data_IF_000948241165
#
_entry.id   IF_000948241165
#
_cell.length_a   1.000
_cell.length_b   1.000
_cell.length_c   1.000
_cell.angle_alpha   90.00
_cell.angle_beta   90.00
_cell.angle_gamma   90.00
#
_symmetry.space_group_name_H-M   'P 1'
#
loop_
_entity.id
_entity.type
_entity.pdbx_description
1 polymer ?
#
# COMPACT_ATOMS: atom_id res chain seq x y z
N UNK A 1 12.29 -7.89 8.83
CA UNK A 1 13.12 -7.94 7.60
C UNK A 1 12.07 -8.74 6.30
N UNK A 2 11.37 -9.45 6.34
CA UNK A 2 10.53 -9.90 5.19
C UNK A 2 9.46 -8.79 4.36
N UNK A 3 9.07 -8.01 4.87
CA UNK A 3 8.28 -6.77 5.12
C UNK A 3 9.10 -6.03 4.28
N UNK A 4 10.43 -5.45 4.70
CA UNK A 4 11.19 -4.55 4.38
C UNK A 4 11.57 -4.76 3.27
N UNK A 5 12.06 -5.94 3.14
CA UNK A 5 12.59 -6.66 1.45
C UNK A 5 11.81 -6.85 0.37
N UNK A 6 10.13 -7.18 0.94
CA UNK A 6 9.17 -6.95 0.05
C UNK A 6 8.96 -5.73 -0.27
N UNK A 7 9.01 -4.69 0.30
CA UNK A 7 8.69 -3.09 0.08
C UNK A 7 9.77 -2.31 -0.76
N UNK A 8 11.27 -2.88 0.05
CA UNK A 8 11.99 -2.32 -1.45
C UNK A 8 12.25 -3.16 -2.70
N UNK A 9 11.83 -4.10 -2.36
CA UNK A 9 11.52 -5.31 -3.91
C UNK A 9 10.84 -4.68 -4.94
N UNK A 10 9.42 -4.55 -4.19
CA UNK A 10 7.99 -3.71 -5.08
C UNK A 10 8.66 -2.63 -5.41
N UNK A 11 9.31 -1.62 -4.28
CA UNK A 11 8.98 0.10 -4.54
C UNK A 11 9.97 -0.09 -5.76
N UNK A 12 11.77 -0.97 -5.65
CA UNK A 12 12.52 -0.78 -6.82
C UNK A 12 12.18 -1.44 -7.78
N UNK A 13 11.60 -2.43 -7.79
CA UNK A 13 11.25 -3.49 -9.17
C UNK A 13 10.26 -2.33 -10.44
N UNK A 14 8.88 -2.22 -9.31
CA UNK A 14 8.08 -1.36 -10.17
C UNK A 14 8.23 -0.29 -10.51
N UNK A 15 8.82 0.83 -9.50
CA UNK A 15 9.87 1.64 -9.40
C UNK A 15 10.40 1.84 -11.23
N UNK A 16 11.82 0.77 -11.09
CA UNK A 16 12.50 0.99 -12.06
C UNK A 16 11.80 0.22 -13.40
N UNK A 17 10.80 -0.76 -13.19
CA UNK A 17 10.33 -1.14 -14.47
C UNK A 17 9.15 -0.35 -15.48
N UNK A 18 8.98 1.39 -14.77
CA UNK A 18 8.03 2.37 -15.11
C UNK A 18 9.33 3.15 -15.35
N UNK A 19 10.48 2.85 -15.86
CA UNK A 19 11.38 3.94 -15.70
C UNK A 19 11.71 4.28 -17.39
N UNK A 20 11.48 3.14 -18.61
CA UNK A 20 11.57 2.89 -19.90
C UNK A 20 11.34 4.48 -20.19
N UNK A 21 10.48 5.51 -20.06
CA UNK A 21 10.61 6.67 -20.55
C UNK A 21 11.27 7.85 -19.29
N UNK A 22 11.80 7.50 -18.19
CA UNK A 22 13.07 8.15 -17.32
C UNK A 22 14.42 8.53 -18.10
N UNK A 23 14.54 7.06 -18.81
CA UNK A 23 15.76 6.59 -19.68
C UNK A 23 15.47 8.12 -20.99
N UNK A 24 14.39 7.75 -21.85
CA UNK A 24 14.30 8.54 -23.38
C UNK A 24 14.42 10.14 -22.50
N UNK A 25 13.65 10.07 -21.69
CA UNK A 25 13.70 11.86 -20.98
C UNK A 25 14.84 12.27 -20.84
N UNK A 26 15.69 11.51 -20.07
CA UNK A 26 17.54 12.09 -19.77
C UNK A 26 18.07 12.41 -20.89
N UNK A 27 18.14 11.27 -21.60
CA UNK A 27 18.82 11.22 -22.92
C UNK A 27 18.05 12.34 -24.15
N UNK A 28 16.94 12.54 -24.02
CA UNK A 28 16.29 13.71 -25.15
C UNK A 28 16.90 14.98 -24.60
N UNK A 29 17.16 15.02 -23.08
CA UNK A 29 17.62 16.38 -22.37
C UNK A 29 19.13 16.58 -22.75
N UNK A 30 19.75 15.13 -22.49
CA UNK A 30 20.86 15.47 -22.89
C UNK A 30 21.11 15.83 -24.25
N UNK A 31 20.79 15.28 -25.26
CA UNK A 31 20.69 15.57 -26.90
C UNK A 31 20.19 17.45 -27.21
N UNK A 32 19.21 17.94 -26.17
CA UNK A 32 18.80 19.28 -26.40
C UNK A 32 19.73 19.95 -25.67
N UNK A 33 20.57 19.57 -24.53
CA UNK A 33 21.55 20.23 -24.11
C UNK A 33 22.72 20.41 -24.74
N UNK A 34 23.15 19.50 -25.85
CA UNK A 34 24.56 19.55 -26.36
C UNK A 34 24.20 20.21 -27.82
N UNK A 35 22.85 20.23 -28.26
CA UNK A 35 22.61 20.84 -29.57
C UNK A 35 22.27 22.51 -29.07
N UNK A 36 22.05 22.95 -28.08
CA UNK A 36 22.06 24.50 -27.81
C UNK A 36 23.26 25.16 -27.25
N UNK A 37 23.12 26.25 -27.59
CA UNK A 37 23.89 27.32 -26.98
C UNK A 37 23.86 27.84 -25.26
N UNK A 38 25.17 27.92 -24.71
CA UNK A 38 25.00 28.04 -23.43
C UNK A 38 24.79 28.85 -22.85
N UNK A 39 23.76 30.05 -23.54
CA UNK A 39 23.39 31.08 -23.20
C UNK A 39 21.73 30.64 -23.00
N UNK A 40 21.45 29.91 -23.77
CA UNK A 40 19.43 29.35 -24.23
C UNK A 40 20.18 28.64 -23.05
N UNK A 41 21.15 27.37 -22.87
CA UNK A 41 21.11 26.64 -21.79
C UNK A 41 20.69 27.36 -20.36
N UNK A 42 21.99 28.06 -19.96
CA UNK A 42 21.76 29.54 -18.89
C UNK A 42 20.58 30.15 -18.16
N UNK A 43 19.71 30.68 -19.63
CA UNK A 43 18.05 30.86 -19.51
C UNK A 43 17.15 30.24 -18.57
N UNK A 44 17.45 28.70 -19.62
CA UNK A 44 16.57 27.78 -18.72
C UNK A 44 16.53 26.97 -17.53
N UNK A 45 18.08 27.07 -16.93
CA UNK A 45 18.31 26.57 -15.88
C UNK A 45 18.05 27.66 -14.71
N UNK A 46 18.26 29.13 -15.36
CA UNK A 46 17.93 29.96 -13.68
C UNK A 46 16.66 30.31 -14.32
N UNK A 47 15.93 29.52 -14.56
CA UNK A 47 14.13 29.99 -15.49
C UNK A 47 13.31 31.26 -15.71
N UNK A 48 14.57 31.62 -16.55
CA UNK A 48 14.32 33.08 -17.08
C UNK A 48 12.82 33.42 -18.32
N UNK A 49 12.18 33.64 -18.24
CA UNK A 49 10.83 33.55 -19.14
C UNK A 49 10.79 33.85 -20.45
N UNK A 50 11.92 35.15 -21.00
CA UNK A 50 11.37 35.81 -22.08
C UNK A 50 12.29 35.42 -22.98
N UNK A 51 12.24 33.93 -23.04
CA UNK A 51 12.26 32.71 -24.51
C UNK A 51 11.66 32.00 -24.46
N UNK A 52 10.57 32.07 -25.51
CA UNK A 52 9.20 31.31 -25.63
C UNK A 52 8.93 30.03 -26.08
N UNK A 53 10.70 30.15 -26.94
CA UNK A 53 11.02 28.79 -27.58
C UNK A 53 10.98 27.65 -27.45
N UNK A 54 11.30 27.50 -25.66
CA UNK A 54 11.60 26.19 -25.05
C UNK A 54 10.73 26.48 -23.26
N UNK A 55 9.56 25.86 -23.78
CA UNK A 55 8.77 26.12 -22.73
C UNK A 55 8.89 25.18 -21.89
N UNK A 56 9.03 23.41 -22.48
CA UNK A 56 8.91 22.18 -22.26
C UNK A 56 9.70 21.85 -21.28
N UNK A 57 10.82 22.54 -21.54
CA UNK A 57 12.51 22.42 -21.45
C UNK A 57 12.37 23.32 -19.89
N UNK A 58 11.96 24.30 -19.95
CA UNK A 58 11.59 25.21 -18.48
C UNK A 58 10.94 24.54 -17.65
N UNK A 59 9.96 23.91 -18.21
CA UNK A 59 8.21 23.71 -17.13
C UNK A 59 9.17 22.09 -16.21
N UNK A 60 9.97 21.38 -17.25
CA UNK A 60 10.80 19.93 -16.98
C UNK A 60 11.67 20.35 -15.41
N UNK A 61 12.66 21.35 -15.62
CA UNK A 61 13.55 22.20 -14.94
C UNK A 61 12.77 22.78 -13.83
N UNK A 62 11.30 23.35 -13.47
CA UNK A 62 11.07 24.09 -12.82
C UNK A 62 10.40 23.44 -11.42
N UNK A 63 9.82 21.77 -12.36
CA UNK A 63 9.38 20.64 -12.00
C UNK A 63 10.42 19.79 -11.27
N UNK A 64 11.74 19.45 -11.66
CA UNK A 64 13.10 19.05 -11.27
C UNK A 64 13.74 19.53 -10.13
N UNK A 65 13.31 20.99 -9.86
CA UNK A 65 13.74 21.82 -9.01
C UNK A 65 13.06 22.02 -7.79
N UNK A 66 11.27 22.07 -8.32
CA UNK A 66 10.45 22.07 -6.77
C UNK A 66 10.42 20.27 -6.41
N UNK A 67 10.77 19.43 -7.14
CA UNK A 67 10.70 17.99 -6.86
C UNK A 67 11.67 17.58 -5.88
N UNK A 68 13.05 18.03 -6.33
CA UNK A 68 14.57 17.77 -5.51
C UNK A 68 14.54 18.83 -4.14
N UNK A 69 14.24 19.44 -4.47
CA UNK A 69 13.93 21.17 -3.19
C UNK A 69 15.72 21.85 -3.59
N UNK A 70 15.71 22.62 -3.48
CA UNK A 70 17.49 23.77 -3.43
C UNK A 70 18.48 23.62 -2.36
N UNK A 71 18.09 22.39 -1.59
CA UNK A 71 18.88 22.29 -0.28
C UNK A 71 18.89 21.05 -0.17
N UNK A 72 19.73 19.73 -1.00
CA UNK A 72 20.41 18.62 -0.78
C UNK A 72 21.72 18.79 0.08
N UNK A 73 21.31 18.43 1.49
CA UNK A 73 22.18 18.46 2.95
C UNK A 73 23.22 16.91 2.34
N UNK A 74 22.48 16.17 1.56
CA UNK A 74 23.83 15.03 1.71
C UNK A 74 23.03 14.01 0.45
N UNK A 75 22.40 14.78 -0.86
CA UNK A 75 21.78 13.46 -1.82
C UNK A 75 20.48 12.84 -1.89
N UNK A 76 20.41 12.13 -0.10
CA UNK A 76 19.64 11.19 0.24
C UNK A 76 17.86 11.77 0.61
N UNK A 77 18.25 13.33 0.95
CA UNK A 77 17.00 13.48 1.43
C UNK A 77 16.18 14.28 0.19
N UNK A 78 15.81 14.04 -0.93
CA UNK A 78 15.22 14.95 -1.57
C UNK A 78 13.53 15.04 -0.97
N UNK A 79 12.71 15.96 -0.97
CA UNK A 79 11.46 15.82 -0.30
C UNK A 79 10.99 15.32 -1.32
N UNK A 80 10.54 14.91 -2.45
CA UNK A 80 9.50 14.64 -3.43
C UNK A 80 10.45 12.97 -3.35
N UNK A 81 11.19 12.45 -3.11
CA UNK A 81 11.22 11.11 -3.53
C UNK A 81 11.05 10.71 -1.61
N UNK A 82 10.96 11.07 -0.32
CA UNK A 82 10.44 10.81 0.56
C UNK A 82 9.23 10.65 0.84
N UNK A 83 8.53 12.07 0.21
CA UNK A 83 7.45 11.63 0.00
C UNK A 83 6.54 10.36 -0.61
N UNK A 84 6.94 10.27 -1.80
CA UNK A 84 6.81 9.20 -2.67
C UNK A 84 6.76 7.86 -1.47
N UNK A 85 7.83 7.99 -0.67
CA UNK A 85 8.17 6.59 -0.41
C UNK A 85 7.29 6.72 0.70
N UNK A 86 6.95 7.35 1.50
CA UNK A 86 6.15 7.56 2.87
C UNK A 86 4.97 7.12 2.00
N UNK A 87 3.91 8.03 0.68
CA UNK A 87 2.89 7.07 0.67
C UNK A 87 2.89 5.83 0.19
N UNK A 88 3.54 5.40 -0.66
CA UNK A 88 3.75 3.84 -0.79
C UNK A 88 3.90 2.82 0.43
N UNK A 89 4.56 3.55 0.81
CA UNK A 89 4.44 3.11 2.40
C UNK A 89 3.28 2.65 3.34
N UNK A 90 2.75 3.68 3.37
CA UNK A 90 1.23 3.79 4.02
C UNK A 90 0.11 3.09 3.71
N UNK A 91 0.34 3.12 1.88
CA UNK A 91 -0.29 2.42 1.19
C UNK A 91 -0.29 0.57 1.26
N UNK A 92 0.93 0.53 1.18
CA UNK A 92 1.42 -1.44 1.33
C UNK A 92 1.23 -1.57 3.05
N UNK A 93 1.59 -0.64 3.94
CA UNK A 93 0.73 -1.24 4.92
C UNK A 93 -0.29 -1.32 5.23
N UNK A 94 -1.23 -0.41 4.97
CA UNK A 94 -3.01 -0.09 4.91
C UNK A 94 -3.46 -1.77 3.86
N UNK A 95 -3.41 -2.08 3.01
CA UNK A 95 -3.01 -3.42 2.09
C UNK A 95 -2.66 -4.52 3.24
N UNK A 96 -1.98 -4.19 3.45
CA UNK A 96 -1.47 -5.66 4.78
C UNK A 96 -2.04 -5.70 5.69
N UNK A 97 -2.14 -4.72 6.09
CA UNK A 97 -3.23 -4.55 7.61
C UNK A 97 -4.51 -5.57 7.06
N UNK A 98 -5.05 -5.27 5.65
CA UNK A 98 -6.38 -5.64 5.54
C UNK A 98 -6.08 -7.00 5.33
N UNK A 99 -5.07 -7.83 4.65
CA UNK A 99 -4.29 -8.95 4.66
C UNK A 99 -4.32 -10.10 5.39
N UNK A 100 -3.66 -9.06 6.63
CA UNK A 100 -3.61 -9.62 7.81
C UNK A 100 -5.14 -10.19 8.63
N UNK A 101 -5.68 -9.60 8.65
CA UNK A 101 -7.01 -9.44 9.12
C UNK A 101 -7.52 -10.36 8.12
N UNK A 102 -8.06 -10.56 7.07
CA UNK A 102 -8.48 -11.92 6.41
C UNK A 102 -7.71 -13.12 6.24
N UNK A 103 -6.39 -13.27 6.64
CA UNK A 103 -5.71 -14.47 6.96
C UNK A 103 -5.72 -14.58 8.52
N UNK A 104 -6.22 -13.94 9.42
CA UNK A 104 -6.52 -14.10 10.80
C UNK A 104 -7.71 -14.94 11.01
N UNK A 105 -8.34 -14.49 10.12
CA UNK A 105 -9.92 -14.99 10.24
C UNK A 105 -10.25 -16.10 9.26
N UNK A 106 -9.31 -16.37 8.51
CA UNK A 106 -9.08 -17.14 7.40
C UNK A 106 -8.67 -18.82 8.26
N UNK A 107 -7.81 -18.15 8.89
CA UNK A 107 -6.75 -19.33 10.00
C UNK A 107 -7.89 -19.93 11.23
N UNK A 108 -8.58 -18.66 11.43
CA UNK A 108 -9.66 -19.43 12.61
C UNK A 108 -10.94 -20.06 12.24
N UNK A 109 -11.29 -19.46 11.23
CA UNK A 109 -12.41 -20.93 10.34
C UNK A 109 -11.76 -22.16 10.66
N UNK A 110 -10.28 -22.03 9.93
CA UNK A 110 -9.65 -23.43 9.47
C UNK A 110 -9.34 -24.20 10.94
N UNK A 111 -8.62 -23.61 11.90
CA UNK A 111 -8.45 -24.71 12.89
C UNK A 111 -10.15 -25.10 13.62
N UNK A 112 -11.44 -24.44 13.60
CA UNK A 112 -12.55 -24.79 14.00
C UNK A 112 -13.12 -25.69 13.07
N UNK A 113 -12.63 -25.53 11.97
CA UNK A 113 -13.52 -26.28 10.80
C UNK A 113 -12.79 -28.22 11.28
N UNK A 114 -14.36 -28.86 11.82
CA UNK A 114 -14.11 -30.46 11.60
C UNK A 114 -14.59 -31.55 10.74
N UNK A 115 -13.44 -31.86 10.11
CA UNK A 115 -13.90 -32.95 9.16
C UNK A 115 -15.35 -33.60 9.24
N UNK A 116 -15.91 -34.05 10.28
CA UNK A 116 -16.74 -35.51 10.33
C UNK A 116 -17.67 -34.83 10.96
N UNK A 117 -18.16 -33.13 10.80
CA UNK A 117 -19.68 -32.96 11.08
C UNK A 117 -20.44 -32.26 10.17
N UNK A 118 -21.52 -33.30 10.29
CA UNK A 118 -22.55 -32.32 8.52
C UNK A 118 -23.01 -31.20 8.79
N UNK A 119 -23.35 -31.15 10.20
CA UNK A 119 -24.30 -30.02 11.07
C UNK A 119 -23.47 -29.04 12.21
N UNK A 120 -24.05 -27.91 12.11
CA UNK A 120 -23.53 -27.15 12.61
C UNK A 120 -24.10 -26.59 14.41
N UNK A 121 -23.15 -27.06 15.09
CA UNK A 121 -23.41 -27.09 16.99
C UNK A 121 -23.10 -25.82 17.23
N UNK A 122 -24.35 -25.08 17.86
CA UNK A 122 -24.35 -23.98 18.28
C UNK A 122 -24.50 -24.39 20.33
N UNK A 123 -23.87 -24.35 20.83
CA UNK A 123 -23.55 -24.34 22.02
C UNK A 123 -24.32 -23.27 22.67
N UNK A 124 -25.33 -22.78 23.89
CA UNK A 124 -25.43 -21.81 24.20
C UNK A 124 -25.34 -21.96 25.87
N UNK A 125 -24.38 -21.39 26.47
CA UNK A 125 -24.23 -21.23 27.61
C UNK A 125 -24.55 -20.22 28.57
N UNK A 126 -25.92 -20.29 29.79
CA UNK A 126 -26.38 -18.96 29.64
C UNK A 126 -26.04 -18.00 29.31
N UNK A 127 -25.30 -16.90 29.04
CA UNK A 127 -25.18 -15.73 28.36
C UNK A 127 -24.20 -15.74 26.71
N UNK A 128 -24.12 -16.91 26.29
CA UNK A 128 -23.19 -16.66 25.63
C UNK A 128 -23.64 -17.89 24.11
N UNK A 129 -23.21 -17.42 23.13
CA UNK A 129 -23.47 -18.63 22.05
C UNK A 129 -21.84 -19.01 21.82
N UNK A 130 -21.74 -19.86 21.72
CA UNK A 130 -20.40 -20.76 21.33
C UNK A 130 -20.17 -21.52 20.24
N UNK A 131 -19.90 -21.09 19.29
CA UNK A 131 -19.59 -22.07 17.91
C UNK A 131 -18.58 -23.01 18.09
N UNK A 132 -19.35 -24.23 17.99
CA UNK A 132 -18.00 -25.72 19.02
C UNK A 132 -17.93 -26.52 17.26
N UNK A 133 -18.49 -26.40 16.67
CA UNK A 133 -18.22 -27.11 15.09
C UNK A 133 -18.69 -26.72 13.84
N UNK A 134 -17.91 -25.92 13.01
CA UNK A 134 -18.19 -26.12 11.40
C UNK A 134 -18.21 -26.98 10.00
N UNK A 135 -19.40 -27.09 9.24
CA UNK A 135 -19.37 -28.35 8.20
C UNK A 135 -18.29 -27.76 7.55
N UNK A 136 -17.51 -28.65 7.12
CA UNK A 136 -16.75 -28.22 6.37
C UNK A 136 -17.02 -27.78 4.70
N UNK A 137 -17.90 -27.61 4.01
CA UNK A 137 -18.76 -27.38 3.18
C UNK A 137 -18.53 -25.96 2.94
N UNK A 138 -19.08 -25.14 4.47
CA UNK A 138 -19.24 -23.85 4.67
C UNK A 138 -18.09 -23.11 4.63
N UNK A 139 -16.91 -23.83 5.48
CA UNK A 139 -15.77 -23.15 5.84
C UNK A 139 -14.67 -23.31 4.47
N UNK A 140 -15.01 -24.09 3.14
CA UNK A 140 -14.18 -24.29 2.05
C UNK A 140 -15.29 -22.91 1.50
N UNK A 141 -16.43 -22.77 1.32
CA UNK A 141 -17.26 -21.71 1.06
C UNK A 141 -16.92 -20.19 1.00
N UNK A 142 -16.41 -20.12 2.64
CA UNK A 142 -15.84 -18.71 3.09
C UNK A 142 -14.12 -18.39 2.77
N UNK A 143 -13.45 -19.51 2.91
CA UNK A 143 -12.24 -19.93 2.04
C UNK A 143 -12.21 -19.55 0.93
N UNK A 144 -12.90 -19.55 0.15
CA UNK A 144 -12.83 -19.54 -1.04
C UNK A 144 -13.06 -17.78 -1.21
N UNK A 145 -14.30 -17.04 -0.81
CA UNK A 145 -14.41 -15.81 -0.26
C UNK A 145 -13.64 -15.33 -0.16
N UNK A 146 -12.97 -15.85 1.28
CA UNK A 146 -11.86 -15.07 1.83
C UNK A 146 -10.44 -14.93 0.89
N UNK A 147 -10.13 -15.91 -0.14
CA UNK A 147 -9.13 -16.09 -1.11
C UNK A 147 -9.74 -15.17 -2.66
N UNK A 148 -10.55 -15.01 -2.77
CA UNK A 148 -10.85 -14.15 -4.06
C UNK A 148 -10.44 -12.19 -3.16
N UNK A 149 -11.16 -12.17 -1.77
CA UNK A 149 -11.16 -10.74 -0.96
C UNK A 149 -9.25 -10.66 -1.54
N UNK A 150 -8.52 -11.36 -0.87
CA UNK A 150 -7.52 -11.34 -1.32
C UNK A 150 -6.39 -10.93 -2.42
N UNK A 151 -7.08 -11.77 -3.28
CA UNK A 151 -7.01 -11.60 -4.87
C UNK A 151 -7.39 -10.27 -5.06
N UNK A 152 -8.24 -9.55 -4.65
CA UNK A 152 -8.62 -8.07 -4.73
C UNK A 152 -7.90 -7.02 -4.49
N UNK A 153 -7.42 -7.15 -3.21
CA UNK A 153 -6.63 -6.68 -2.35
C UNK A 153 -5.31 -6.74 -3.08
N UNK A 154 -4.79 -7.39 -3.41
CA UNK A 154 -3.40 -7.78 -4.19
C UNK A 154 -3.37 -7.24 -5.32
N UNK A 155 -5.01 -7.21 -6.26
CA UNK A 155 -4.32 -6.21 -7.66
C UNK A 155 -4.73 -5.02 -7.40
N UNK A 156 -5.43 -4.53 -6.18
CA UNK A 156 -5.51 -3.35 -5.67
C UNK A 156 -4.31 -2.18 -5.44
N UNK A 157 -3.43 -3.09 -4.98
CA UNK A 157 -2.14 -3.25 -4.10
C UNK A 157 -1.27 -2.18 -5.26
N UNK A 158 -1.27 -3.49 -6.28
CA UNK A 158 -0.42 -3.17 -7.45
C UNK A 158 -1.03 -2.28 -8.73
N UNK A 159 -1.85 -2.25 -8.99
CA UNK A 159 -3.13 -0.96 -9.41
C UNK A 159 -2.52 0.29 -8.97
N UNK A 160 -2.61 0.04 -7.41
CA UNK A 160 -2.53 1.81 -6.68
C UNK A 160 -0.90 2.02 -6.64
N UNK A 161 0.03 1.36 -7.02
CA UNK A 161 1.42 1.25 -6.92
C UNK A 161 1.62 1.89 -8.26
N UNK A 162 1.48 1.01 -9.32
CA UNK A 162 1.67 1.53 -10.52
C UNK A 162 1.26 2.84 -10.63
N UNK A 163 -0.29 3.18 -10.55
CA UNK A 163 -0.91 4.45 -10.47
C UNK A 163 -0.01 5.61 -9.34
N UNK A 164 0.38 5.71 -8.26
CA UNK A 164 1.18 6.13 -7.24
C UNK A 164 2.25 6.85 -8.36
N UNK A 165 3.32 5.36 -8.88
CA UNK A 165 4.32 5.60 -9.71
C UNK A 165 4.41 6.99 -10.70
N UNK A 166 2.87 7.09 -11.53
CA UNK A 166 3.08 7.69 -12.59
C UNK A 166 2.60 9.04 -11.85
N UNK A 167 2.56 9.40 -11.28
CA UNK A 167 2.22 10.74 -10.90
C UNK A 167 3.09 11.53 -10.02
N UNK A 168 3.34 12.41 -11.21
CA UNK A 168 4.62 13.44 -11.31
C UNK A 168 3.91 15.22 -10.79
N UNK A 169 3.37 14.88 -10.10
CA UNK A 169 2.91 16.69 -9.01
C UNK A 169 2.57 15.99 -7.67
N UNK A 170 3.59 16.41 -6.60
CA UNK A 170 3.53 16.19 -5.21
C UNK A 170 2.20 16.06 -4.59
N UNK A 171 1.50 17.41 -5.06
CA UNK A 171 -0.11 17.45 -4.66
C UNK A 171 -1.05 16.45 -4.96
N UNK A 172 -0.82 16.32 -6.00
CA UNK A 172 -1.40 14.89 -7.13
C UNK A 172 -1.29 13.48 -6.04
N UNK A 173 0.23 13.61 -5.68
CA UNK A 173 0.53 12.05 -5.22
C UNK A 173 0.34 11.86 -3.69
N UNK A 174 0.04 12.66 -3.34
CA UNK A 174 -0.08 12.80 -2.26
C UNK A 174 -1.83 12.77 -2.20
N UNK A 175 -3.14 13.37 -2.81
CA UNK A 175 -4.22 13.01 -3.12
C UNK A 175 -4.84 12.01 -3.31
N UNK A 176 -4.11 11.46 -4.51
CA UNK A 176 -3.94 10.32 -5.00
C UNK A 176 -3.86 8.75 -4.07
N UNK A 177 -2.88 8.90 -3.05
CA UNK A 177 -2.83 7.89 -1.94
C UNK A 177 -3.61 8.12 -0.85
N UNK A 178 -4.07 9.54 -0.66
CA UNK A 178 -5.25 9.44 0.31
C UNK A 178 -6.68 8.69 -0.29
N UNK A 179 -7.34 9.17 -1.28
CA UNK A 179 -7.85 8.49 -2.43
C UNK A 179 -7.98 7.21 -2.48
N UNK A 180 -6.62 6.88 -2.14
CA UNK A 180 -6.97 4.83 -2.79
C UNK A 180 -6.78 4.48 -0.94
N UNK A 181 -7.00 4.99 0.01
CA UNK A 181 -7.33 4.46 1.15
C UNK A 181 -8.57 4.93 1.77
N UNK A 182 -9.20 5.68 1.29
CA UNK A 182 -10.83 5.99 1.21
C UNK A 182 -11.15 5.06 0.32
N UNK A 183 -11.01 4.17 -0.96
CA UNK A 183 -11.74 4.09 -1.82
C UNK A 183 -11.95 2.59 -0.54
N UNK A 184 -10.90 1.68 0.03
CA UNK A 184 -10.67 0.56 0.65
C UNK A 184 -11.56 1.01 2.19
N UNK A 185 -11.51 1.98 2.81
CA UNK A 185 -12.38 2.39 4.17
C UNK A 185 -14.11 2.58 3.54
N UNK A 186 -14.29 2.66 2.40
CA UNK A 186 -15.46 2.44 1.85
C UNK A 186 -16.31 1.43 1.66
N UNK A 187 -15.35 0.19 1.24
CA UNK A 187 -15.60 -1.18 0.86
C UNK A 187 -16.50 -1.75 2.11
N UNK A 188 -14.95 -1.32 3.22
CA UNK A 188 -15.40 -1.99 4.68
C UNK A 188 -16.90 -0.97 5.28
N UNK A 189 -17.11 0.06 4.78
CA UNK A 189 -18.30 0.65 5.24
C UNK A 189 -19.35 0.33 4.51
N UNK A 190 -19.40 -0.07 3.17
CA UNK A 190 -20.05 -0.50 2.27
C UNK A 190 -20.85 -2.29 3.47
N UNK A 191 -19.47 -2.95 3.29
CA UNK A 191 -20.17 -4.26 3.57
C UNK A 191 -20.77 -3.86 5.30
N UNK A 192 -20.44 -3.14 5.79
CA UNK A 192 -21.45 -2.67 7.61
C UNK A 192 -22.97 -2.20 7.09
N UNK A 193 -22.56 -1.46 6.04
CA UNK A 193 -24.22 -1.09 5.65
C UNK A 193 -25.23 -1.78 5.04
N UNK A 194 -24.35 -2.66 4.19
CA UNK A 194 -25.29 -3.89 3.72
C UNK A 194 -25.45 -5.14 4.25
N UNK A 195 -24.78 -5.49 5.27
CA UNK A 195 -25.14 -6.46 5.99
C UNK A 195 -26.53 -6.54 6.87
N UNK A 196 -27.42 -7.44 6.65
CA UNK A 196 -28.43 -7.21 7.60
C UNK A 196 -28.09 -7.27 9.00
N UNK A 197 -28.95 -6.83 9.52
CA UNK A 197 -29.11 -6.54 11.11
C UNK A 197 -29.31 -7.77 11.97
N UNK A 198 -29.59 -8.72 11.14
CA UNK A 198 -30.01 -10.04 11.96
C UNK A 198 -28.49 -10.58 11.79
N UNK A 199 -28.08 -10.40 10.89
CA UNK A 199 -26.38 -10.67 11.52
C UNK A 199 -25.41 -10.18 11.69
N UNK A 200 -25.47 -8.99 12.14
CA UNK A 200 -24.89 -7.85 12.74
C UNK A 200 -25.27 -8.51 14.66
N UNK A 201 -26.72 -8.92 14.77
CA UNK A 201 -27.18 -9.12 16.03
C UNK A 201 -26.54 -10.73 16.32
N UNK A 202 -26.43 -11.77 15.58
CA UNK A 202 -25.82 -13.14 15.52
C UNK A 202 -24.22 -12.73 16.19
N UNK A 203 -23.93 -12.01 15.05
CA UNK A 203 -22.07 -11.84 15.11
C UNK A 203 -21.92 -11.00 16.23
N UNK A 204 -22.42 -10.24 17.44
CA UNK A 204 -22.20 -9.79 18.38
C UNK A 204 -22.49 -10.48 19.45
N UNK A 205 -23.64 -11.33 19.45
CA UNK A 205 -23.82 -12.68 20.65
C UNK A 205 -22.57 -13.63 20.49
N UNK A 206 -22.30 -14.13 19.23
CA UNK A 206 -20.81 -14.92 19.21
C UNK A 206 -19.44 -14.50 19.97
N UNK A 207 -19.17 -15.72 20.59
CA UNK A 207 -17.99 -15.21 21.75
C UNK A 207 -17.16 -15.52 20.47
N UNK A 208 -15.77 -14.65 20.43
CA UNK A 208 -14.47 -14.77 19.56
C UNK A 208 -14.24 -15.95 19.64
N UNK A 209 -14.04 -16.66 18.35
CA UNK A 209 -13.05 -18.03 18.01
C UNK A 209 -11.91 -18.11 19.08
N UNK A 210 -11.72 -18.84 20.11
CA UNK A 210 -10.66 -19.21 20.83
C UNK A 210 -9.50 -20.02 20.31
N UNK A 211 -9.01 -19.38 19.17
CA UNK A 211 -7.85 -19.70 18.53
C UNK A 211 -6.59 -19.96 19.42
N UNK A 212 -5.76 -21.03 19.69
CA UNK A 212 -4.43 -21.08 20.39
C UNK A 212 -3.32 -20.66 19.41
N UNK A 213 -3.12 -19.53 19.47
CA UNK A 213 -2.43 -19.40 18.67
C UNK A 213 -1.12 -19.63 18.76
N UNK A 214 0.06 -20.35 17.90
CA UNK A 214 1.07 -21.02 18.34
C UNK A 214 2.03 -20.08 18.29
N UNK A 215 1.81 -18.80 18.45
CA UNK A 215 3.12 -17.65 18.22
C UNK A 215 3.16 -17.03 19.47
N UNK A 216 4.46 -17.39 20.02
CA UNK A 216 5.62 -16.27 21.02
C UNK A 216 5.87 -15.15 20.05
N UNK A 217 4.48 -14.57 19.20
CA UNK A 217 5.77 -13.54 18.61
C UNK A 217 6.35 -12.45 19.25
N UNK A 218 7.51 -12.51 19.77
CA UNK A 218 8.67 -11.14 20.30
C UNK A 218 7.97 -10.08 19.92
N UNK A 219 7.56 -9.74 20.09
CA UNK A 219 6.71 -8.54 20.15
C UNK A 219 7.85 -7.25 21.16
N UNK A 220 9.33 -7.30 20.34
CA UNK A 220 10.17 -6.52 20.37
C UNK A 220 10.64 -5.64 19.49
N UNK A 221 9.73 -4.63 19.59
CA UNK A 221 10.10 -3.64 18.96
C UNK A 221 11.03 -3.51 18.01
N UNK A 222 10.45 -3.07 16.76
CA UNK A 222 11.63 -2.58 16.03
C UNK A 222 12.47 -1.30 16.13
N UNK A 223 12.01 -0.95 17.34
CA UNK A 223 13.14 0.48 17.96
C UNK A 223 14.12 -0.20 18.26
N UNK A 224 14.36 -1.67 18.87
CA UNK A 224 15.70 -2.05 18.76
C UNK A 224 16.66 -2.50 17.59
N UNK A 225 15.92 -2.68 16.52
CA UNK A 225 17.21 -2.77 15.11
C UNK A 225 17.49 -1.29 14.45
N UNK A 226 17.58 -0.56 15.40
CA UNK A 226 18.74 1.27 14.80
C UNK A 226 19.73 0.98 15.62
N UNK A 227 20.72 0.26 14.87
CA UNK A 227 21.77 0.57 15.96
C UNK A 227 22.95 1.81 15.72
N UNK A 228 22.15 3.07 14.89
CA UNK A 228 22.85 3.91 14.49
C UNK A 228 22.17 5.65 14.83
N UNK A 229 22.42 6.02 16.17
CA UNK A 229 21.89 6.48 16.87
C UNK A 229 22.89 6.86 18.61
N UNK A 230 24.39 6.53 18.21
CA UNK A 230 24.69 6.86 19.08
C UNK A 230 26.02 7.23 18.57
N UNK A 231 25.96 8.46 18.09
CA UNK A 231 27.54 9.35 18.07
C UNK A 231 26.63 10.70 18.70
#
# INVERSE_FOLDING_TARGET
MILQVSFTYIVVFHVSATGDNLHQMVDSFGQWRQEQDTTVVSNVCTADYSFGEHFRQMDVNELFVSYLGSGSFLGLFTPGAFLCMAVSSAWILHVLHVLGEVLDELRGVWYVTFRSCAIMEICMTEEHFTLQKIPHHRSVWFACASVLQMVIAVALLVSGLTWLSGTNDIVELLLNGVALSYIMEIDELAFHVLAPTKLKTIFRMTQPLLAKWPMSVPVRSLIMSLPFLSI
#
